data_IF_512182786641
#
_entry.id   IF_512182786641
#
_cell.length_a   1.000
_cell.length_b   1.000
_cell.length_c   1.000
_cell.angle_alpha   90.00
_cell.angle_beta   90.00
_cell.angle_gamma   90.00
#
_symmetry.space_group_name_H-M   'P 1'
#
loop_
_entity.id
_entity.type
_entity.pdbx_description
1 polymer ?
#
# COMPACT_ATOMS: atom_id res chain seq x y z
N UNK A 1 -10.38 10.34 -18.18
CA UNK A 1 -11.38 9.31 -18.91
C UNK A 1 -11.43 7.86 -18.15
N UNK A 2 -12.45 7.47 -17.17
CA UNK A 2 -11.91 6.59 -15.81
C UNK A 2 -11.69 5.34 -16.90
N UNK A 3 -10.39 5.33 -16.25
CA UNK A 3 -9.10 3.70 -16.35
C UNK A 3 -9.37 2.63 -15.35
N UNK A 4 -9.78 1.19 -15.67
CA UNK A 4 -10.11 0.51 -13.97
C UNK A 4 -8.97 -0.41 -14.70
N UNK A 5 -8.50 -1.15 -13.24
CA UNK A 5 -7.04 -1.59 -13.08
C UNK A 5 -7.49 -2.86 -13.70
N UNK A 6 -6.71 -3.97 -14.23
CA UNK A 6 -7.07 -5.12 -14.89
C UNK A 6 -8.14 -6.02 -14.27
N UNK A 7 -8.18 -6.13 -12.58
CA UNK A 7 -8.71 -6.51 -11.77
C UNK A 7 -10.35 -6.52 -11.90
N UNK A 8 -10.04 -4.48 -11.56
CA UNK A 8 -11.78 -3.64 -10.97
C UNK A 8 -12.19 -3.80 -12.49
N UNK A 9 -11.41 -4.15 -13.98
CA UNK A 9 -12.05 -4.46 -15.32
C UNK A 9 -12.91 -5.57 -15.75
N UNK A 10 -12.23 -6.28 -15.27
CA UNK A 10 -12.49 -7.47 -14.97
C UNK A 10 -13.84 -7.63 -14.42
N UNK A 11 -13.83 -7.15 -12.84
CA UNK A 11 -15.33 -6.91 -11.84
C UNK A 11 -16.12 -6.31 -12.79
N UNK A 12 -15.93 -5.26 -13.36
CA UNK A 12 -17.09 -4.64 -13.65
C UNK A 12 -17.43 -4.94 -15.35
N UNK A 13 -16.59 -5.57 -16.17
CA UNK A 13 -16.87 -6.42 -17.10
C UNK A 13 -17.58 -7.66 -16.27
N UNK A 14 -17.43 -8.40 -15.98
CA UNK A 14 -18.42 -9.63 -15.35
C UNK A 14 -19.54 -8.98 -14.83
N UNK A 15 -19.86 -7.35 -14.08
CA UNK A 15 -20.95 -7.23 -13.41
C UNK A 15 -21.70 -6.49 -15.09
N UNK A 16 -21.21 -6.14 -16.08
CA UNK A 16 -21.58 -5.68 -17.26
C UNK A 16 -22.54 -7.00 -18.02
N UNK A 17 -21.53 -7.84 -18.10
CA UNK A 17 -22.32 -9.26 -18.82
C UNK A 17 -23.59 -9.86 -18.23
N UNK A 18 -23.21 -9.53 -16.79
CA UNK A 18 -24.36 -10.28 -16.05
C UNK A 18 -25.81 -8.81 -16.26
N UNK A 19 -25.12 -7.58 -16.32
CA UNK A 19 -26.47 -6.68 -16.88
C UNK A 19 -27.18 -7.21 -18.16
N UNK A 20 -26.19 -7.22 -19.20
CA UNK A 20 -26.63 -7.71 -20.16
C UNK A 20 -27.48 -8.74 -20.74
N UNK A 21 -26.78 -9.52 -20.07
CA UNK A 21 -27.45 -11.28 -19.68
C UNK A 21 -28.74 -10.65 -19.23
N UNK A 22 -29.10 -10.13 -18.52
CA UNK A 22 -30.26 -9.58 -17.68
C UNK A 22 -31.34 -9.03 -18.46
N UNK A 23 -30.94 -8.07 -19.34
CA UNK A 23 -31.40 -7.83 -20.21
C UNK A 23 -31.98 -8.46 -21.48
N UNK A 24 -31.10 -9.36 -21.74
CA UNK A 24 -31.51 -10.09 -23.01
C UNK A 24 -32.49 -11.28 -22.44
N UNK A 25 -32.40 -11.35 -20.93
CA UNK A 25 -33.43 -12.04 -20.32
C UNK A 25 -34.60 -11.70 -19.87
N UNK A 26 -35.03 -10.57 -19.54
CA UNK A 26 -35.90 -9.60 -20.06
C UNK A 26 -36.76 -9.30 -21.15
N UNK A 27 -36.14 -8.93 -22.23
CA UNK A 27 -36.03 -9.13 -23.49
C UNK A 27 -36.83 -10.33 -24.10
N UNK A 28 -36.34 -11.64 -23.61
CA UNK A 28 -36.37 -12.95 -24.30
C UNK A 28 -37.94 -13.21 -23.45
N UNK A 29 -37.70 -12.86 -22.10
CA UNK A 29 -38.96 -13.46 -20.88
C UNK A 29 -40.16 -12.90 -21.34
N UNK A 30 -40.32 -11.26 -22.24
CA UNK A 30 -41.65 -10.63 -22.23
C UNK A 30 -42.91 -11.68 -23.35
N UNK A 31 -42.72 -12.49 -22.84
CA UNK A 31 -43.78 -13.79 -23.95
C UNK A 31 -44.18 -14.32 -22.64
N UNK A 32 -43.91 -13.87 -21.21
CA UNK A 32 -45.12 -15.13 -20.16
C UNK A 32 -45.17 -14.53 -18.74
N UNK A 33 -44.41 -13.98 -17.99
CA UNK A 33 -44.70 -13.72 -16.36
C UNK A 33 -43.96 -12.63 -16.04
N UNK A 34 -44.46 -11.32 -16.65
CA UNK A 34 -43.19 -9.79 -16.12
C UNK A 34 -43.26 -9.53 -14.65
N UNK A 35 -44.13 -10.16 -13.97
CA UNK A 35 -44.27 -9.27 -12.69
C UNK A 35 -43.67 -9.29 -11.22
N UNK A 36 -42.70 -10.20 -11.15
CA UNK A 36 -42.38 -10.59 -9.89
C UNK A 36 -40.90 -11.07 -10.29
N UNK A 37 -40.53 -11.27 -11.42
CA UNK A 37 -39.42 -11.64 -12.14
C UNK A 37 -38.16 -9.82 -11.97
N UNK A 38 -38.48 -9.12 -12.36
CA UNK A 38 -38.22 -7.87 -12.65
C UNK A 38 -37.36 -7.04 -11.77
N UNK A 39 -38.35 -6.75 -10.15
CA UNK A 39 -37.69 -6.35 -8.86
C UNK A 39 -36.69 -7.09 -8.20
N UNK A 40 -37.05 -8.40 -8.07
CA UNK A 40 -35.84 -9.04 -7.85
C UNK A 40 -34.71 -8.98 -8.67
N UNK A 41 -34.42 -8.98 -10.01
CA UNK A 41 -33.68 -8.79 -11.12
C UNK A 41 -32.97 -7.35 -10.66
N UNK A 42 -33.72 -6.59 -10.42
CA UNK A 42 -33.03 -4.92 -9.67
C UNK A 42 -31.99 -5.02 -8.48
N UNK A 43 -32.59 -5.46 -7.57
CA UNK A 43 -32.49 -5.57 -6.18
C UNK A 43 -31.23 -6.43 -6.51
N UNK A 44 -30.96 -7.61 -6.76
CA UNK A 44 -29.74 -8.53 -6.73
C UNK A 44 -28.68 -7.78 -7.93
N UNK A 45 -29.13 -6.86 -8.81
CA UNK A 45 -27.94 -6.04 -9.00
C UNK A 45 -27.56 -4.71 -8.52
N UNK A 46 -28.62 -4.06 -7.74
CA UNK A 46 -28.15 -3.31 -6.87
C UNK A 46 -27.21 -3.74 -5.80
N UNK A 47 -27.49 -4.89 -5.12
CA UNK A 47 -26.62 -5.48 -4.21
C UNK A 47 -25.16 -6.10 -5.17
N UNK A 48 -24.95 -6.39 -5.92
CA UNK A 48 -23.88 -6.63 -6.72
C UNK A 48 -23.03 -5.20 -6.90
N UNK A 49 -23.54 -4.00 -7.01
CA UNK A 49 -23.35 -2.80 -7.38
C UNK A 49 -22.68 -2.41 -6.02
N UNK A 50 -23.51 -1.98 -5.28
CA UNK A 50 -23.03 -2.19 -3.74
C UNK A 50 -22.02 -2.72 -2.95
N UNK A 51 -21.41 -3.80 -3.57
CA UNK A 51 -20.53 -4.51 -2.89
C UNK A 51 -19.23 -4.18 -3.26
N UNK A 52 -19.39 -4.10 -5.30
CA UNK A 52 -18.07 -3.56 -5.93
C UNK A 52 -18.23 -1.78 -5.32
N UNK A 53 -18.72 -0.84 -5.02
CA UNK A 53 -18.34 -0.14 -4.44
C UNK A 53 -17.92 0.43 -2.68
N UNK A 54 -18.25 -1.09 -2.84
CA UNK A 54 -17.41 -1.45 -1.13
C UNK A 54 -16.04 -1.47 -1.09
N UNK A 55 -16.17 -2.80 -2.06
CA UNK A 55 -14.66 -3.31 -2.41
C UNK A 55 -13.52 -2.25 -2.95
N UNK A 56 -14.03 -1.43 -4.24
CA UNK A 56 -13.28 -0.90 -4.54
C UNK A 56 -13.23 1.00 -3.11
N UNK A 57 -13.88 1.22 -2.67
CA UNK A 57 -13.44 1.72 -1.55
C UNK A 57 -12.75 1.30 -0.43
N UNK A 58 -12.45 0.40 0.18
CA UNK A 58 -11.98 -0.59 1.01
C UNK A 58 -10.70 -0.67 -0.11
N UNK A 59 -9.90 -1.25 -1.21
CA UNK A 59 -9.06 -0.93 -1.91
C UNK A 59 -8.15 0.30 -2.09
N UNK A 60 -8.96 1.22 -1.60
CA UNK A 60 -8.34 3.03 -1.92
C UNK A 60 -8.37 3.20 -0.93
N UNK A 61 -8.87 3.06 0.11
CA UNK A 61 -8.63 3.56 1.75
C UNK A 61 -7.20 2.58 2.05
N UNK A 62 -7.10 0.90 1.68
CA UNK A 62 -6.22 0.32 2.12
C UNK A 62 -4.81 1.03 1.18
N UNK A 63 -4.82 1.34 0.03
CA UNK A 63 -3.83 1.40 -0.70
C UNK A 63 -3.35 3.61 0.26
N UNK A 64 -4.10 4.39 0.19
CA UNK A 64 -4.09 5.15 0.90
C UNK A 64 -3.28 5.61 2.22
N UNK A 65 -3.57 3.99 3.23
CA UNK A 65 -3.19 4.16 4.17
C UNK A 65 -1.31 3.52 3.95
N UNK A 66 -1.21 2.70 3.43
CA UNK A 66 -0.05 1.60 2.85
C UNK A 66 0.81 2.78 2.44
N UNK A 67 0.78 4.26 1.57
CA UNK A 67 1.34 4.99 1.25
C UNK A 67 1.66 6.07 2.37
N UNK A 68 0.55 6.13 3.48
CA UNK A 68 1.21 7.04 4.55
C UNK A 68 1.65 6.50 5.59
N UNK A 69 1.87 5.05 5.33
CA UNK A 69 2.73 3.98 6.05
C UNK A 69 4.32 3.95 6.13
N UNK A 70 4.48 4.32 4.36
CA UNK A 70 5.69 4.11 4.08
C UNK A 70 6.61 5.68 4.09
N UNK A 71 5.68 6.91 3.69
CA UNK A 71 5.67 8.35 4.02
C UNK A 71 6.44 8.02 5.93
N UNK A 72 5.22 7.75 6.62
CA UNK A 72 5.90 7.83 8.16
C UNK A 72 7.16 7.63 8.01
N UNK A 73 7.55 5.95 7.52
CA UNK A 73 8.34 5.16 7.79
C UNK A 73 9.80 5.99 7.45
N UNK A 74 10.06 6.42 6.13
CA UNK A 74 10.75 7.35 5.72
C UNK A 74 10.96 8.64 6.41
N UNK A 75 10.43 9.13 7.11
CA UNK A 75 10.13 10.35 7.22
C UNK A 75 10.60 10.25 8.68
N UNK A 76 10.15 9.27 9.84
CA UNK A 76 10.66 8.99 10.88
C UNK A 76 12.01 8.08 11.60
N UNK A 77 11.68 6.97 10.58
CA UNK A 77 12.69 5.87 10.73
C UNK A 77 13.74 6.54 10.23
N UNK A 78 14.03 5.95 8.76
CA UNK A 78 15.02 6.01 7.86
C UNK A 78 15.88 7.04 7.59
N UNK A 79 15.50 8.52 7.12
CA UNK A 79 15.89 8.69 6.64
C UNK A 79 16.77 9.66 8.11
N UNK A 80 16.38 9.80 9.35
CA UNK A 80 17.15 10.16 9.78
C UNK A 80 17.94 9.09 10.50
N UNK A 81 17.81 8.03 10.46
CA UNK A 81 19.07 7.13 10.34
C UNK A 81 19.96 7.37 9.69
N UNK A 82 19.86 7.56 8.24
CA UNK A 82 20.63 8.15 7.15
C UNK A 82 21.20 9.24 7.13
N UNK A 83 20.92 10.10 7.96
CA UNK A 83 21.29 11.47 8.05
C UNK A 83 22.20 11.22 9.07
N UNK A 84 21.43 10.81 10.19
CA UNK A 84 23.00 10.46 11.54
C UNK A 84 24.08 9.56 11.21
N UNK A 85 24.10 8.88 9.85
CA UNK A 85 25.56 8.25 9.68
C UNK A 85 26.11 8.41 8.63
N UNK A 86 25.31 9.77 7.62
CA UNK A 86 25.93 10.30 6.66
C UNK A 86 26.91 11.06 6.73
N UNK A 87 27.76 10.74 6.52
CA UNK A 87 29.65 11.14 6.60
C UNK A 87 30.83 10.71 7.40
N UNK A 88 30.14 9.51 8.19
CA UNK A 88 31.06 8.69 8.76
C UNK A 88 31.43 6.99 8.76
N UNK A 89 31.33 6.77 7.70
CA UNK A 89 31.47 5.43 6.65
C UNK A 89 32.39 4.98 7.31
N UNK A 90 33.66 5.31 7.96
CA UNK A 90 34.60 5.24 8.12
C UNK A 90 34.33 4.33 9.88
N UNK A 91 33.71 5.04 10.88
CA UNK A 91 33.65 4.98 12.12
C UNK A 91 31.75 5.05 12.89
N UNK A 92 31.06 4.44 12.36
CA UNK A 92 29.62 4.75 12.62
C UNK A 92 29.33 4.24 14.18
N UNK A 93 30.61 3.71 14.83
CA UNK A 93 30.18 3.88 16.45
C UNK A 93 30.92 5.09 17.21
N UNK A 94 31.52 5.97 16.33
CA UNK A 94 31.67 7.67 17.15
C UNK A 94 30.52 8.26 17.00
N UNK A 95 29.92 7.68 16.12
CA UNK A 95 28.97 8.94 15.66
C UNK A 95 27.84 8.99 16.63
N UNK A 96 27.19 7.27 16.84
CA UNK A 96 26.76 6.73 17.74
C UNK A 96 26.70 7.25 19.14
N UNK A 97 28.10 7.15 19.28
CA UNK A 97 28.40 7.41 20.94
C UNK A 97 27.73 9.24 21.21
N UNK A 98 28.21 9.64 19.89
CA UNK A 98 28.43 11.52 20.14
C UNK A 98 26.82 11.57 19.86
N UNK A 99 25.83 10.91 19.29
CA UNK A 99 24.66 11.50 18.82
C UNK A 99 23.69 10.25 19.13
N UNK A 100 23.54 9.77 20.52
CA UNK A 100 23.17 8.32 21.00
C UNK A 100 22.24 9.13 21.72
N UNK A 101 21.47 10.15 21.73
CA UNK A 101 20.48 10.71 22.40
C UNK A 101 19.68 10.54 20.77
N UNK A 102 19.87 11.18 19.56
CA UNK A 102 19.10 11.26 18.21
C UNK A 102 19.14 9.51 18.16
N UNK A 103 20.18 9.00 18.42
CA UNK A 103 19.21 7.54 18.05
C UNK A 103 18.47 6.87 18.37
N UNK A 104 18.26 6.90 19.88
CA UNK A 104 17.60 7.07 21.40
C UNK A 104 16.08 7.20 20.80
N UNK A 105 15.83 8.65 20.01
CA UNK A 105 14.78 9.11 19.58
C UNK A 105 14.36 8.48 18.49
N UNK A 106 15.42 7.96 17.77
CA UNK A 106 14.51 7.46 16.06
C UNK A 106 14.52 6.14 16.72
N UNK A 107 14.86 5.10 17.62
CA UNK A 107 14.26 4.21 18.15
C UNK A 107 12.93 3.95 18.22
N UNK A 108 12.66 5.46 19.28
CA UNK A 108 11.04 5.41 19.38
C UNK A 108 9.77 5.01 18.03
N UNK A 109 10.59 5.24 16.57
CA UNK A 109 9.82 4.68 15.14
C UNK A 109 10.19 3.57 15.25
N UNK A 110 10.98 2.60 15.77
CA UNK A 110 11.62 1.35 15.28
C UNK A 110 10.00 0.34 14.98
N UNK A 111 8.77 0.64 15.36
CA UNK A 111 7.92 0.29 14.69
C UNK A 111 7.38 0.39 13.53
N UNK A 112 8.05 1.17 12.77
CA UNK A 112 7.64 1.51 11.76
C UNK A 112 8.68 0.97 10.39
N UNK A 113 10.03 0.54 11.14
CA UNK A 113 11.11 -0.28 10.28
C UNK A 113 10.35 -1.45 9.74
N UNK A 114 10.87 -1.74 8.45
CA UNK A 114 11.16 -3.31 7.35
C UNK A 114 11.79 -4.07 8.69
N UNK A 115 11.18 -5.53 8.43
CA UNK A 115 11.54 -6.63 9.18
C UNK A 115 12.80 -6.59 9.60
N UNK A 116 13.78 -6.75 8.16
CA UNK A 116 15.14 -6.74 8.11
C UNK A 116 16.04 -5.74 9.01
N UNK A 117 15.43 -4.33 8.40
CA UNK A 117 15.87 -3.51 9.91
C UNK A 117 15.74 -3.66 10.84
N UNK A 118 14.79 -4.15 11.35
CA UNK A 118 14.27 -4.08 12.71
C UNK A 118 15.08 -4.75 13.34
N UNK A 119 15.58 -6.29 13.00
CA UNK A 119 16.44 -7.07 13.50
C UNK A 119 17.77 -6.89 13.89
N UNK A 120 18.55 -5.78 12.95
CA UNK A 120 19.62 -5.11 13.00
C UNK A 120 19.90 -4.19 13.99
N UNK A 121 17.90 -3.38 14.39
CA UNK A 121 18.26 -2.37 14.89
C UNK A 121 17.73 -2.78 16.75
N UNK A 122 17.29 -4.28 16.87
CA UNK A 122 17.06 -4.60 17.78
C UNK A 122 18.24 -5.44 18.24
N UNK A 123 19.15 -6.20 17.33
CA UNK A 123 20.10 -6.68 18.25
C UNK A 123 21.13 -5.77 18.53
N UNK A 124 21.34 -4.64 17.51
CA UNK A 124 22.45 -3.83 17.59
C UNK A 124 23.04 -3.90 19.25
N UNK A 125 24.24 -4.68 19.20
CA UNK A 125 25.39 -4.19 19.69
C UNK A 125 26.07 -2.80 19.27
N UNK A 126 26.50 -2.05 20.12
CA UNK A 126 27.46 -0.87 20.24
C UNK A 126 28.73 -0.82 19.36
N UNK A 127 28.83 -2.30 18.34
CA UNK A 127 29.86 -2.11 17.33
C UNK A 127 30.07 -1.87 16.26
N UNK A 128 31.20 -1.42 15.46
CA UNK A 128 30.90 -0.85 14.14
C UNK A 128 30.39 -1.91 13.06
N UNK A 129 30.20 -2.75 12.97
CA UNK A 129 29.91 -3.96 12.17
C UNK A 129 28.84 -3.87 11.85
N UNK A 130 28.02 -3.81 13.04
CA UNK A 130 26.11 -3.94 13.16
C UNK A 130 25.25 -2.88 13.07
N UNK A 131 26.21 -1.68 13.33
CA UNK A 131 26.30 -0.17 12.68
C UNK A 131 25.82 -0.17 10.82
N UNK A 132 27.39 -0.85 10.52
CA UNK A 132 27.79 -0.78 9.10
C UNK A 132 26.23 -1.62 8.50
N UNK A 133 26.31 -2.81 9.08
CA UNK A 133 24.87 -3.55 8.83
C UNK A 133 23.78 -2.89 8.57
N UNK A 134 23.60 -2.22 9.40
CA UNK A 134 21.93 -1.51 9.37
C UNK A 134 21.98 -0.41 8.72
N UNK A 135 23.10 0.46 8.58
CA UNK A 135 23.23 1.23 7.72
C UNK A 135 23.29 1.00 5.97
N UNK A 136 23.39 0.05 6.10
CA UNK A 136 23.37 -0.57 4.45
C UNK A 136 21.88 -1.41 4.26
N UNK A 137 21.65 -1.97 5.04
CA UNK A 137 20.31 -1.98 5.18
C UNK A 137 19.06 -1.40 5.04
N UNK A 138 19.37 0.04 5.43
CA UNK A 138 18.53 1.64 5.63
C UNK A 138 18.93 2.05 4.31
N UNK A 139 19.76 2.13 3.65
CA UNK A 139 20.47 2.63 2.69
C UNK A 139 19.37 1.44 1.36
N UNK A 140 19.43 0.36 1.27
CA UNK A 140 18.41 -0.44 0.48
C UNK A 140 16.82 -0.58 0.67
N UNK A 141 16.63 -0.44 2.06
CA UNK A 141 15.06 -0.14 2.84
C UNK A 141 14.65 1.20 2.03
N UNK A 142 15.76 2.28 1.78
CA UNK A 142 14.79 3.21 1.58
C UNK A 142 14.79 3.33 -0.27
N UNK A 143 15.40 2.92 -0.92
CA UNK A 143 15.46 2.43 -2.20
C UNK A 143 14.37 1.45 -2.58
N UNK A 144 14.34 0.86 -1.51
CA UNK A 144 12.64 -0.12 -2.45
C UNK A 144 11.67 0.59 -1.80
N UNK A 145 11.86 1.13 -0.54
CA UNK A 145 10.50 1.92 -0.54
C UNK A 145 10.09 3.29 -1.23
N UNK A 146 10.88 4.01 -1.45
CA UNK A 146 10.79 5.11 -2.45
C UNK A 146 10.25 4.59 -4.05
N UNK A 147 10.55 3.25 -4.29
CA UNK A 147 10.70 2.49 -5.41
C UNK A 147 8.94 2.14 -5.21
N UNK A 148 8.45 1.59 -4.11
CA UNK A 148 7.21 1.17 -3.53
C UNK A 148 5.94 2.65 -3.64
N UNK A 149 6.63 3.30 -2.64
CA UNK A 149 5.79 4.56 -2.78
C UNK A 149 5.92 5.45 -4.38
N UNK A 150 6.75 5.12 -5.44
CA UNK A 150 6.41 5.76 -6.98
C UNK A 150 4.78 4.38 -7.27
N UNK A 151 5.70 3.12 -6.88
CA UNK A 151 4.68 2.34 -7.90
C UNK A 151 3.29 2.96 -7.54
N UNK A 152 3.16 3.02 -6.11
CA UNK A 152 1.88 3.11 -5.32
C UNK A 152 1.38 4.39 -5.61
N UNK A 153 1.95 5.15 -5.73
CA UNK A 153 1.54 6.64 -6.38
C UNK A 153 1.33 6.51 -7.86
N UNK A 154 2.46 6.58 -8.80
CA UNK A 154 1.89 6.02 -9.93
C UNK A 154 1.37 5.27 -10.84
N UNK A 155 0.84 4.23 -9.69
CA UNK A 155 -0.69 3.48 -10.31
C UNK A 155 -1.93 4.69 -10.49
N UNK A 156 -1.00 6.18 -10.68
CA UNK A 156 -1.97 7.31 -11.59
C UNK A 156 -2.12 7.07 -12.95
N UNK A 157 -1.69 6.08 -13.06
CA UNK A 157 -2.23 5.32 -14.90
C UNK A 157 -4.21 5.86 -15.00
N UNK A 158 -4.31 6.00 -13.47
CA UNK A 158 -5.98 5.52 -13.02
C UNK A 158 -6.63 7.36 -12.86
N UNK A 159 -5.62 8.35 -13.01
CA UNK A 159 -6.15 9.74 -12.75
C UNK A 159 -5.64 10.47 -13.98
N UNK A 160 -6.18 10.04 -15.21
CA UNK A 160 -6.56 11.03 -16.07
C UNK A 160 -7.44 10.55 -17.09
#
# INVERSE_FOLDING_TARGET
MKTYTKESLIVVSIIALLSISAVIGLIRNNYVEANIIIPLYISFVAVLFSYSAIYTQGTRAHRQEEIRLIEKSLENFYRPLQNLFSGYEQNPIDCYQEQKTKFLEIGCYRHLSETRALLYFEKCPQDNESLKELIKQVMEDIDMLQKKYKEKSNNEGFFS
#
